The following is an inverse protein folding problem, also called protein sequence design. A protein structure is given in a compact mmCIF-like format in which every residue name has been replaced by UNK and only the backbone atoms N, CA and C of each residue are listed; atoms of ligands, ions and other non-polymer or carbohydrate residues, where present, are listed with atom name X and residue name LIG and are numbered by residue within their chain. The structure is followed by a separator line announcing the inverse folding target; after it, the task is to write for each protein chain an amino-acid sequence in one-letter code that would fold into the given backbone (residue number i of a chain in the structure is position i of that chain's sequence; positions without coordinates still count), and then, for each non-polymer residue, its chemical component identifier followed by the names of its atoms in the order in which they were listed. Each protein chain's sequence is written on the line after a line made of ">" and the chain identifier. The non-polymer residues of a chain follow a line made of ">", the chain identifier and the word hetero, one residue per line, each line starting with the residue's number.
data_IF_530767914039
#
_entry.id   IF_530767914039
#
_cell.length_a   1.000
_cell.length_b   1.000
_cell.length_c   1.000
_cell.angle_alpha   90.00
_cell.angle_beta   90.00
_cell.angle_gamma   90.00
#
_symmetry.space_group_name_H-M   'P 1'
#
loop_
_entity.id
_entity.type
_entity.pdbx_description
1 polymer ?
#
# COMPACT_ATOMS: atom_id res chain seq x y z
N UNK A 1 -6.79 -23.23 13.42
CA UNK A 1 -5.96 -22.52 13.75
C UNK A 1 -6.68 -21.57 13.63
N UNK A 2 -7.64 -21.05 15.13
CA UNK A 2 -8.41 -19.82 15.02
C UNK A 2 -8.01 -18.40 15.80
N UNK A 3 -7.13 -17.84 14.79
CA UNK A 3 -6.90 -16.59 15.39
C UNK A 3 -8.26 -15.49 15.21
N UNK A 4 -8.37 -15.21 16.84
CA UNK A 4 -9.01 -13.93 16.77
C UNK A 4 -7.80 -12.64 17.39
N UNK A 5 -8.32 -11.81 15.99
CA UNK A 5 -7.32 -10.83 15.66
C UNK A 5 -7.66 -9.86 17.04
N UNK A 6 -8.26 -10.06 18.20
CA UNK A 6 -8.12 -9.24 19.58
C UNK A 6 -8.87 -7.80 19.02
N UNK A 7 -9.96 -7.27 17.84
CA UNK A 7 -10.82 -6.17 17.62
C UNK A 7 -11.70 -7.30 17.19
N UNK A 8 -13.03 -6.25 18.23
CA UNK A 8 -14.28 -6.07 17.85
C UNK A 8 -14.67 -4.54 16.79
N UNK A 9 -15.84 -5.01 16.10
CA UNK A 9 -16.75 -3.97 15.35
C UNK A 9 -17.81 -3.50 16.27
N UNK A 10 -17.60 -1.93 16.28
CA UNK A 10 -18.48 -1.31 16.89
C UNK A 10 -19.14 -0.47 15.79
N UNK A 11 -20.40 -0.88 15.94
CA UNK A 11 -21.45 0.32 14.82
C UNK A 11 -22.42 0.69 15.54
N UNK A 12 -23.12 2.43 15.39
CA UNK A 12 -23.95 3.00 16.05
C UNK A 12 -25.82 2.66 15.46
N UNK A 13 -25.43 1.57 14.10
CA UNK A 13 -26.38 1.64 13.55
C UNK A 13 -26.19 -0.53 12.93
N UNK A 14 -26.65 -1.53 13.19
CA UNK A 14 -26.31 -2.47 13.03
C UNK A 14 -26.46 -2.79 11.77
N UNK A 15 -27.69 -2.01 10.52
CA UNK A 15 -28.24 -2.05 9.51
C UNK A 15 -26.67 -1.32 8.59
N UNK A 16 -26.06 -0.12 9.21
CA UNK A 16 -24.81 0.21 8.66
C UNK A 16 -23.38 -0.14 7.94
N UNK A 17 -23.07 -0.80 7.54
CA UNK A 17 -21.43 -1.44 7.57
C UNK A 17 -20.87 -0.11 7.44
N UNK A 18 -20.79 0.72 6.88
CA UNK A 18 -20.21 2.24 6.53
C UNK A 18 -19.60 2.60 7.51
N UNK A 19 -20.41 2.49 9.09
CA UNK A 19 -20.22 3.06 10.26
C UNK A 19 -19.67 2.48 10.97
N UNK A 20 -18.76 1.32 10.94
CA UNK A 20 -18.48 0.47 11.88
C UNK A 20 -16.68 0.62 11.62
N UNK A 21 -16.44 0.59 13.06
CA UNK A 21 -15.55 0.85 13.83
C UNK A 21 -14.51 -0.24 14.61
N UNK A 22 -13.09 -0.08 13.95
CA UNK A 22 -12.63 -1.38 14.72
C UNK A 22 -11.99 -0.84 16.11
N UNK A 23 -12.14 -1.76 17.14
CA UNK A 23 -12.00 -0.90 18.58
C UNK A 23 -11.40 -2.31 19.33
N UNK A 24 -10.35 -2.52 19.85
CA UNK A 24 -9.60 -3.35 20.22
C UNK A 24 -10.20 -4.16 21.69
N UNK A 25 -10.20 -5.40 21.95
CA UNK A 25 -10.69 -5.85 22.39
C UNK A 25 -10.37 -5.24 24.36
N UNK A 26 -8.87 -5.33 24.60
CA UNK A 26 -8.78 -4.46 25.68
C UNK A 26 -9.70 -3.52 25.67
N UNK A 27 -9.90 -1.96 24.76
CA UNK A 27 -10.56 -0.99 25.03
C UNK A 27 -11.83 -1.26 25.18
N UNK A 28 -12.14 -2.39 24.66
CA UNK A 28 -14.20 -2.69 24.81
C UNK A 28 -14.57 -2.86 26.19
N UNK A 29 -13.58 -3.50 27.27
CA UNK A 29 -13.60 -3.89 28.08
C UNK A 29 -13.07 -3.17 29.17
N UNK A 30 -12.09 -2.03 28.88
CA UNK A 30 -12.59 -0.99 29.21
C UNK A 30 -13.70 -0.29 29.87
N UNK A 31 -13.83 0.16 28.58
CA UNK A 31 -15.71 0.74 27.94
C UNK A 31 -16.88 0.07 29.30
N UNK A 32 -16.73 -1.39 28.80
CA UNK A 32 -17.67 -2.11 29.66
C UNK A 32 -17.53 -1.47 31.15
N UNK A 33 -16.08 -2.01 31.57
CA UNK A 33 -16.07 -1.38 33.42
C UNK A 33 -16.50 0.31 33.55
N UNK A 34 -15.99 1.12 32.46
CA UNK A 34 -16.28 2.09 32.83
C UNK A 34 -18.20 2.56 32.92
N UNK A 35 -18.71 1.68 31.94
CA UNK A 35 -20.10 2.07 32.00
C UNK A 35 -21.04 1.64 32.79
N UNK A 36 -20.11 0.34 33.77
CA UNK A 36 -20.84 -0.23 34.64
C UNK A 36 -20.58 0.87 36.04
N UNK A 37 -20.00 1.42 36.22
CA UNK A 37 -19.73 2.61 36.81
C UNK A 37 -20.51 3.84 36.53
N UNK A 38 -21.32 3.81 35.95
CA UNK A 38 -21.93 4.96 35.55
C UNK A 38 -21.39 5.99 34.64
N UNK A 39 -19.80 6.05 34.44
CA UNK A 39 -19.04 7.26 33.97
C UNK A 39 -18.80 6.45 32.18
N UNK A 40 -19.53 7.60 31.59
CA UNK A 40 -19.56 7.22 30.23
C UNK A 40 -17.86 8.22 29.94
N UNK A 41 -17.16 7.16 28.98
CA UNK A 41 -15.71 7.41 28.25
C UNK A 41 -16.41 8.84 27.41
N UNK A 42 -15.34 9.77 27.52
CA UNK A 42 -14.98 10.80 26.38
C UNK A 42 -14.89 10.26 25.09
N UNK A 43 -14.14 8.97 24.54
CA UNK A 43 -13.92 8.96 23.33
C UNK A 43 -13.94 7.29 23.04
N UNK A 44 -14.24 6.92 21.99
CA UNK A 44 -14.48 5.05 21.51
C UNK A 44 -13.33 4.62 21.43
N UNK A 45 -12.02 5.15 20.84
CA UNK A 45 -10.96 4.67 20.56
C UNK A 45 -9.44 5.23 21.92
N UNK A 46 -9.25 4.53 22.30
CA UNK A 46 -8.02 4.92 22.86
C UNK A 46 -6.94 6.41 22.16
N UNK A 47 -7.24 7.41 22.74
CA UNK A 47 -6.40 8.86 22.85
C UNK A 47 -5.27 7.97 22.03
N UNK A 48 -4.15 7.99 21.40
CA UNK A 48 -2.93 7.45 20.88
C UNK A 48 -1.49 8.10 21.84
N UNK A 49 -1.81 6.54 22.78
CA UNK A 49 -0.04 6.69 22.81
C UNK A 49 0.34 7.10 21.90
N UNK A 50 1.67 8.05 22.10
CA UNK A 50 2.21 7.93 21.06
C UNK A 50 3.27 6.61 20.81
N UNK A 51 2.73 5.42 20.48
CA UNK A 51 3.36 4.82 19.62
C UNK A 51 3.66 4.86 18.16
N UNK A 52 4.57 5.54 17.95
CA UNK A 52 5.89 5.81 16.67
C UNK A 52 4.95 4.96 15.74
N UNK A 53 4.76 4.57 15.02
CA UNK A 53 4.47 3.70 13.96
C UNK A 53 5.05 2.94 13.43
N UNK A 54 6.07 1.66 13.63
CA UNK A 54 7.05 1.45 13.21
C UNK A 54 6.49 1.33 11.74
N UNK A 55 7.74 2.42 11.06
CA UNK A 55 7.04 2.79 9.31
C UNK A 55 7.11 1.22 9.08
N UNK A 56 6.44 -0.01 8.62
CA UNK A 56 6.16 -1.14 7.94
C UNK A 56 7.22 -0.96 6.84
N UNK A 57 8.28 -1.34 6.91
CA UNK A 57 9.35 -1.54 5.69
C UNK A 57 8.82 -1.99 4.50
N UNK A 58 8.54 -1.20 3.80
CA UNK A 58 7.68 -1.60 2.34
C UNK A 58 8.66 -1.99 1.82
N UNK A 59 8.90 -2.98 1.41
CA UNK A 59 9.89 -3.93 0.48
C UNK A 59 9.34 -3.86 -0.78
N UNK A 60 8.04 -2.73 -1.20
CA UNK A 60 7.85 -2.64 -2.06
C UNK A 60 8.39 -1.54 -2.89
N UNK A 61 8.96 -0.40 -1.66
CA UNK A 61 9.39 1.00 -1.39
C UNK A 61 10.78 0.60 -1.62
N UNK A 62 11.57 -0.11 -1.60
CA UNK A 62 12.59 -0.62 -2.09
C UNK A 62 13.20 -1.52 -3.33
N UNK A 63 11.87 -2.40 -3.88
CA UNK A 63 12.10 -2.69 -5.01
C UNK A 63 11.69 -1.65 -6.06
N UNK A 64 10.38 -0.83 -5.84
CA UNK A 64 10.39 -0.26 -6.85
C UNK A 64 11.37 0.79 -7.15
N UNK A 65 11.58 1.10 -7.56
CA UNK A 65 12.82 2.34 -8.26
C UNK A 65 11.69 3.71 -9.00
N UNK A 66 10.97 3.90 -7.87
CA UNK A 66 10.54 5.60 -8.00
C UNK A 66 11.17 6.56 -9.39
N UNK A 67 12.36 6.71 -9.86
CA UNK A 67 13.43 7.01 -10.41
C UNK A 67 12.69 6.51 -11.57
N UNK A 68 12.06 5.33 -11.80
CA UNK A 68 12.40 4.79 -13.34
C UNK A 68 11.47 5.70 -14.27
N UNK A 69 10.72 7.15 -13.53
CA UNK A 69 10.16 7.93 -14.58
C UNK A 69 10.67 9.38 -14.78
N UNK A 70 11.79 9.56 -13.85
CA UNK A 70 12.32 10.79 -13.92
C UNK A 70 13.26 10.68 -14.64
N UNK A 71 13.66 9.73 -15.86
CA UNK A 71 14.64 10.02 -16.48
C UNK A 71 13.75 10.31 -17.79
N UNK A 72 14.92 11.40 -18.10
CA UNK A 72 14.88 11.84 -19.72
C UNK A 72 15.53 11.45 -19.89
N UNK A 73 14.77 10.83 -21.46
CA UNK A 73 15.14 9.81 -22.44
C UNK A 73 16.60 10.47 -23.04
N UNK A 74 17.57 9.30 -22.31
CA UNK A 74 18.96 9.73 -22.44
C UNK A 74 18.89 8.67 -24.35
N UNK A 75 19.65 9.31 -25.39
CA UNK A 75 19.60 8.61 -26.67
C UNK A 75 20.53 7.57 -26.39
N UNK A 76 20.17 6.39 -27.19
CA UNK A 76 21.22 5.29 -26.73
C UNK A 76 22.25 5.07 -27.82
N UNK A 77 23.23 5.68 -27.33
CA UNK A 77 24.75 5.54 -27.85
C UNK A 77 24.77 4.19 -28.40
N UNK A 78 24.55 3.83 -29.67
CA UNK A 78 23.82 2.58 -29.98
C UNK A 78 24.12 1.82 -31.38
N UNK A 79 25.43 2.28 -31.76
CA UNK A 79 25.92 1.34 -33.01
C UNK A 79 25.50 1.95 -34.58
N UNK A 80 26.47 2.42 -35.36
CA UNK A 80 26.09 2.80 -36.71
C UNK A 80 25.96 1.57 -37.23
N UNK A 81 24.87 1.51 -37.57
CA UNK A 81 24.70 0.01 -38.91
C UNK A 81 25.18 0.39 -40.48
N UNK A 82 26.37 0.59 -40.34
CA UNK A 82 26.81 0.68 -42.16
C UNK A 82 26.56 -0.63 -42.85
N UNK A 83 25.26 -0.77 -43.27
CA UNK A 83 24.77 -1.73 -44.24
C UNK A 83 24.83 -1.47 -45.79
N UNK A 84 26.60 -1.99 -45.97
CA UNK A 84 26.37 -1.37 -47.10
C UNK A 84 25.71 -2.30 -48.58
N UNK A 85 24.83 -1.25 -49.22
CA UNK A 85 23.85 -1.96 -50.68
C UNK A 85 24.62 -2.47 -51.32
N UNK A 86 24.27 -3.95 -51.57
CA UNK A 86 24.92 -4.99 -52.43
C UNK A 86 24.49 -4.36 -54.07
N UNK A 87 25.02 -3.46 -54.84
CA UNK A 87 24.67 -3.39 -56.43
C UNK A 87 24.99 -4.89 -56.53
N UNK A 88 23.45 -5.55 -56.90
CA UNK A 88 23.23 -6.74 -57.67
C UNK A 88 23.71 -6.47 -59.20
N UNK A 89 25.36 -6.73 -59.53
CA UNK A 89 25.41 -6.32 -61.17
C UNK A 89 24.50 -7.26 -61.98
N UNK A 90 23.57 -6.60 -62.81
CA UNK A 90 22.76 -6.99 -64.37
C UNK A 90 24.30 -7.31 -65.61
N UNK A 91 24.55 -9.02 -65.21
CA UNK A 91 25.08 -9.62 -66.44
C UNK A 91 24.21 -10.47 -66.72
N UNK A 92 22.97 -10.37 -67.57
CA UNK A 92 22.02 -10.94 -68.29
C UNK A 92 21.82 -9.65 -69.51
N UNK A 93 22.13 -9.90 -71.29
CA UNK A 93 22.34 -10.93 -71.60
C UNK A 93 23.06 -10.58 -73.15
N UNK A 94 23.56 -10.97 -73.57
CA UNK A 94 23.25 -11.61 -75.01
C UNK A 94 24.60 -13.01 -75.46
#
# INVERSE_FOLDING_TARGET
>A
MEVHAGIYWYSTDPRITANMTAVPVARVREIIRLNRKGIKPDTLLAKPANNRMERGNDLLLQNSGLDRFESKSRPREGKSRNRPYHRKNERRQK
#
